data_IF_929655592115
#
_entry.id   IF_929655592115
#
_cell.length_a   1.000
_cell.length_b   1.000
_cell.length_c   1.000
_cell.angle_alpha   90.00
_cell.angle_beta   90.00
_cell.angle_gamma   90.00
#
_symmetry.space_group_name_H-M   'P 1'
#
loop_
_entity.id
_entity.type
_entity.pdbx_description
1 polymer ?
#
# COMPACT_ATOMS: atom_id res chain seq x y z
N UNK A 1 6.96 7.56 -5.29
CA UNK A 1 6.50 5.89 -5.59
C UNK A 1 7.77 5.26 -5.47
N UNK A 2 9.29 5.12 -6.31
CA UNK A 2 10.40 4.97 -7.21
C UNK A 2 10.82 4.54 -5.77
N UNK A 3 11.48 5.10 -4.58
CA UNK A 3 11.75 4.77 -3.21
C UNK A 3 11.45 3.72 -2.82
N UNK A 4 10.30 3.91 -2.38
CA UNK A 4 9.36 1.97 -1.79
C UNK A 4 9.13 1.14 -3.11
N UNK A 5 9.37 1.37 -4.22
CA UNK A 5 9.16 0.15 -4.84
C UNK A 5 10.78 -0.71 -5.26
N UNK A 6 12.01 0.73 -5.32
CA UNK A 6 12.95 -0.10 -5.07
C UNK A 6 13.66 -0.81 -4.25
N UNK A 7 13.47 -0.33 -2.37
CA UNK A 7 13.88 -0.71 -1.61
C UNK A 7 13.39 -1.95 -1.06
N UNK A 8 11.88 -1.90 -1.73
CA UNK A 8 10.93 -3.55 -1.43
C UNK A 8 11.43 -4.54 -2.57
N UNK A 9 11.61 -4.05 -3.73
CA UNK A 9 12.46 -4.99 -4.31
C UNK A 9 13.77 -5.47 -4.01
N UNK A 10 15.05 -4.49 -3.23
CA UNK A 10 16.21 -4.91 -3.29
C UNK A 10 15.95 -5.67 -1.82
N UNK A 11 14.87 -5.71 -1.15
CA UNK A 11 14.57 -6.40 0.18
C UNK A 11 14.64 -7.85 0.01
N UNK A 12 13.25 -7.78 -1.09
CA UNK A 12 12.72 -9.11 -2.14
C UNK A 12 13.70 -10.23 -2.60
N UNK A 13 14.97 -9.53 -2.91
CA UNK A 13 15.97 -9.93 -3.18
C UNK A 13 16.78 -11.02 -2.14
N UNK A 14 16.90 -10.39 -1.12
CA UNK A 14 17.35 -11.30 0.17
C UNK A 14 16.27 -12.41 0.85
N UNK A 15 16.25 -13.60 -0.02
CA UNK A 15 15.53 -14.78 0.28
C UNK A 15 15.51 -14.99 1.72
N UNK A 16 16.27 -14.76 2.82
CA UNK A 16 16.24 -14.27 3.76
C UNK A 16 14.90 -13.78 4.42
N UNK A 17 14.83 -12.48 4.11
CA UNK A 17 13.72 -11.75 4.39
C UNK A 17 12.14 -12.20 4.36
N UNK A 18 11.54 -12.34 5.39
CA UNK A 18 9.69 -12.02 5.36
C UNK A 18 9.92 -10.39 5.04
N UNK A 19 8.88 -10.13 4.20
CA UNK A 19 8.72 -8.71 3.34
C UNK A 19 7.42 -8.56 3.08
N UNK A 20 6.75 -9.42 3.85
CA UNK A 20 5.31 -9.22 3.58
C UNK A 20 4.38 -8.10 3.37
N UNK A 21 5.28 -7.36 4.69
CA UNK A 21 4.81 -6.31 5.25
C UNK A 21 4.75 -5.10 4.28
N UNK A 22 6.28 -5.18 4.17
CA UNK A 22 6.84 -4.34 3.13
C UNK A 22 5.86 -4.33 1.51
N UNK A 23 5.79 -5.46 1.02
CA UNK A 23 5.37 -5.51 0.03
C UNK A 23 3.89 -5.12 -0.20
N UNK A 24 3.70 -5.66 0.89
CA UNK A 24 1.67 -5.03 1.33
C UNK A 24 1.58 -3.51 0.91
N UNK A 25 2.92 -2.72 1.89
CA UNK A 25 3.07 -1.47 1.96
C UNK A 25 3.03 -0.32 0.69
N UNK A 26 4.06 -1.02 -0.21
CA UNK A 26 3.96 -0.69 -1.40
C UNK A 26 3.15 -0.76 -2.07
N UNK A 27 2.56 -2.23 -2.28
CA UNK A 27 1.31 -1.75 -3.25
C UNK A 27 -0.10 -1.37 -2.79
N UNK A 28 0.21 -1.03 -1.23
CA UNK A 28 -1.09 -0.12 -1.01
C UNK A 28 -1.00 1.54 -1.16
N UNK A 29 0.55 1.77 -0.50
CA UNK A 29 0.89 3.26 -1.02
C UNK A 29 0.94 3.58 -2.62
N UNK A 30 1.32 2.62 -3.62
CA UNK A 30 2.01 2.90 -5.09
C UNK A 30 0.37 2.81 -5.51
N UNK A 31 -0.53 2.19 -4.95
CA UNK A 31 -2.15 2.42 -6.12
C UNK A 31 -2.65 3.58 -5.57
N UNK A 32 -2.93 3.90 -3.97
CA UNK A 32 -3.55 5.39 -3.59
C UNK A 32 -2.56 6.19 -4.28
N UNK A 33 -1.63 6.79 -4.12
CA UNK A 33 -1.09 7.67 -4.93
C UNK A 33 -1.17 7.96 -6.39
N UNK A 34 -1.01 6.42 -6.91
CA UNK A 34 -1.28 6.48 -8.52
C UNK A 34 -2.88 7.11 -8.84
N UNK A 35 -3.55 6.94 -8.24
CA UNK A 35 -5.11 7.19 -8.21
C UNK A 35 -5.30 8.77 -8.16
N UNK A 36 -5.24 8.93 -6.67
CA UNK A 36 -4.93 10.38 -6.71
C UNK A 36 -3.99 11.44 -7.78
N UNK A 37 -3.20 10.88 -8.46
CA UNK A 37 -2.42 11.62 -9.28
C UNK A 37 -3.07 12.00 -10.38
N UNK A 38 -3.81 10.67 -10.86
CA UNK A 38 -4.52 10.08 -11.83
C UNK A 38 -5.73 11.17 -12.26
N UNK A 39 -6.55 11.37 -11.37
CA UNK A 39 -8.00 12.02 -10.39
C UNK A 39 -7.52 13.39 -10.22
N UNK A 40 -6.30 14.14 -9.74
CA UNK A 40 -6.06 14.88 -10.00
C UNK A 40 -5.99 15.49 -11.53
N UNK A 41 -5.38 14.91 -12.06
CA UNK A 41 -4.65 14.71 -13.60
C UNK A 41 -5.99 15.29 -14.32
N UNK A 42 -6.86 14.51 -14.09
CA UNK A 42 -8.47 14.77 -14.86
C UNK A 42 -9.23 16.21 -14.45
N UNK A 43 -9.03 16.70 -13.14
CA UNK A 43 -9.49 17.23 -12.59
C UNK A 43 -9.06 18.93 -13.12
N UNK A 44 -7.25 18.68 -13.29
CA UNK A 44 -6.74 19.91 -13.58
C UNK A 44 -7.28 19.92 -15.57
N UNK A 45 -7.41 18.82 -15.65
CA UNK A 45 -7.62 18.87 -17.65
C UNK A 45 -9.56 19.25 -17.32
N UNK A 46 -10.39 19.25 -16.52
CA UNK A 46 -11.82 19.68 -16.37
C UNK A 46 -12.16 19.19 -17.39
N UNK A 47 -13.40 19.49 -18.21
CA UNK A 47 -14.28 18.82 -19.33
C UNK A 47 -13.52 17.85 -20.64
N UNK A 48 -12.15 18.42 -20.92
CA UNK A 48 -11.52 17.66 -21.28
C UNK A 48 -10.73 16.29 -21.10
N UNK A 49 -10.45 16.37 -19.66
CA UNK A 49 -10.06 15.31 -19.15
C UNK A 49 -11.45 14.38 -19.07
N UNK A 50 -12.69 14.22 -18.96
CA UNK A 50 -13.33 13.72 -19.00
C UNK A 50 -13.82 13.27 -20.31
N UNK A 51 -13.56 13.65 -21.56
CA UNK A 51 -14.29 13.20 -23.12
C UNK A 51 -12.97 12.19 -23.32
N UNK A 52 -13.36 11.43 -24.24
CA UNK A 52 -12.92 9.89 -24.57
C UNK A 52 -11.56 10.55 -25.23
N UNK A 53 -10.30 9.45 -25.78
CA UNK A 53 -9.66 10.24 -26.75
C UNK A 53 -10.40 10.54 -27.96
N UNK A 54 -10.92 9.34 -28.36
CA UNK A 54 -11.42 9.40 -29.60
C UNK A 54 -12.16 11.17 -29.69
N UNK A 55 -13.45 11.24 -28.95
CA UNK A 55 -13.92 12.22 -28.83
C UNK A 55 -13.13 13.39 -29.46
N UNK A 56 -11.86 14.01 -27.93
CA UNK A 56 -10.92 15.20 -28.21
C UNK A 56 -10.38 15.13 -29.83
N UNK A 57 -9.98 14.41 -30.20
CA UNK A 57 -8.77 13.48 -31.63
C UNK A 57 -10.26 14.48 -33.05
N UNK A 58 -11.23 13.64 -33.25
CA UNK A 58 -12.39 14.48 -33.83
C UNK A 58 -12.16 15.73 -33.32
N UNK A 59 -12.09 16.84 -32.72
CA UNK A 59 -12.10 17.90 -32.52
C UNK A 59 -10.52 18.55 -33.33
N UNK A 60 -10.09 17.84 -33.43
CA UNK A 60 -8.30 18.58 -33.49
C UNK A 60 -7.78 18.54 -32.08
N UNK A 61 -7.93 18.07 -31.11
CA UNK A 61 -7.54 18.58 -29.81
C UNK A 61 -6.66 17.33 -29.65
N UNK A 62 -5.27 17.94 -28.59
CA UNK A 62 -4.25 16.80 -28.68
C UNK A 62 -5.01 15.79 -27.46
N UNK A 63 -5.00 14.69 -27.67
CA UNK A 63 -5.53 13.76 -26.91
C UNK A 63 -4.65 12.87 -26.01
N UNK A 64 -4.85 12.77 -24.92
CA UNK A 64 -4.45 12.54 -23.56
C UNK A 64 -5.48 10.98 -23.03
N UNK A 65 -5.73 9.65 -23.17
CA UNK A 65 -6.53 8.86 -22.32
C UNK A 65 -6.60 9.06 -20.81
N UNK A 66 -6.89 10.48 -20.62
CA UNK A 66 -7.34 10.61 -19.01
C UNK A 66 -8.20 9.77 -18.52
N UNK A 67 -9.51 9.83 -18.67
CA UNK A 67 -10.60 8.95 -18.21
C UNK A 67 -10.68 7.24 -18.90
N UNK A 68 -9.36 7.36 -19.55
CA UNK A 68 -9.13 5.61 -19.65
C UNK A 68 -8.59 5.61 -18.65
N UNK A 69 -7.20 6.11 -18.37
CA UNK A 69 -6.15 6.30 -16.97
C UNK A 69 -6.94 5.75 -15.64
N UNK A 70 -8.05 7.34 -15.55
CA UNK A 70 -8.57 6.32 -14.51
C UNK A 70 -9.57 5.29 -14.30
N UNK A 71 -10.10 4.83 -15.11
CA UNK A 71 -10.55 3.67 -15.51
C UNK A 71 -9.59 2.39 -15.02
N UNK A 72 -8.37 2.74 -16.10
CA UNK A 72 -7.82 1.34 -16.14
C UNK A 72 -6.72 1.24 -14.03
N UNK A 73 -6.65 2.54 -13.66
CA UNK A 73 -5.91 2.53 -12.41
C UNK A 73 -7.29 2.18 -11.54
N UNK A 74 -8.50 2.31 -11.40
CA UNK A 74 -9.07 1.88 -9.94
C UNK A 74 -9.28 0.49 -9.91
N UNK A 75 -8.88 -0.26 -11.45
CA UNK A 75 -8.69 -2.03 -10.69
C UNK A 75 -7.60 -2.29 -9.72
N UNK A 76 -6.63 -1.58 -9.72
CA UNK A 76 -5.21 -1.72 -8.92
C UNK A 76 -5.84 -1.76 -7.70
N UNK A 77 -6.95 -0.91 -7.07
CA UNK A 77 -7.26 -0.63 -5.86
C UNK A 77 -8.19 -1.82 -5.48
N UNK A 78 -8.82 -2.79 -5.86
CA UNK A 78 -9.54 -4.11 -5.95
C UNK A 78 -8.82 -5.34 -6.17
N UNK A 79 -7.81 -5.41 -7.04
CA UNK A 79 -7.53 -6.72 -6.44
C UNK A 79 -6.00 -7.16 -6.50
N UNK A 80 -5.60 -7.87 -5.99
CA UNK A 80 -4.67 -8.33 -5.18
C UNK A 80 -4.34 -7.60 -3.42
N UNK A 81 -6.18 -7.61 -3.54
CA UNK A 81 -6.08 -7.46 -1.79
C UNK A 81 -6.79 -5.59 -2.08
N UNK A 82 -8.15 -5.18 -1.94
CA UNK A 82 -8.46 -4.17 -2.16
C UNK A 82 -7.54 -3.05 -0.85
N UNK A 83 -7.89 -1.81 -1.01
CA UNK A 83 -7.41 -0.68 -0.14
C UNK A 83 -7.67 -1.57 1.52
N UNK A 84 -8.92 -1.74 1.43
CA UNK A 84 -9.68 -1.87 2.91
C UNK A 84 -8.91 -2.90 3.44
N UNK A 85 -8.91 -4.23 2.92
CA UNK A 85 -8.18 -5.50 2.99
C UNK A 85 -6.66 -5.30 3.48
N UNK A 86 -6.23 -4.62 2.38
CA UNK A 86 -4.58 -3.98 2.72
C UNK A 86 -4.51 -3.43 3.81
N UNK A 87 -5.28 -1.97 4.59
CA UNK A 87 -5.18 -1.91 5.45
C UNK A 87 -4.92 -2.61 6.59
N UNK A 88 -5.84 -3.91 6.91
CA UNK A 88 -6.26 -4.73 8.09
C UNK A 88 -4.82 -5.77 7.56
N UNK A 89 -4.66 -6.24 6.59
CA UNK A 89 -3.45 -6.90 6.73
C UNK A 89 -2.20 -6.24 6.97
N UNK A 90 -1.83 -4.59 6.88
CA UNK A 90 -0.58 -4.06 7.30
C UNK A 90 -1.09 -3.78 8.77
N UNK A 91 -1.96 -3.88 9.47
CA UNK A 91 -2.39 -3.51 10.70
C UNK A 91 -1.85 -5.13 11.21
N UNK A 92 -1.87 -5.94 10.53
CA UNK A 92 -2.13 -7.81 11.75
C UNK A 92 -0.54 -7.90 11.78
N UNK A 93 -0.18 -7.49 10.23
CA UNK A 93 1.60 -8.05 10.06
C UNK A 93 2.89 -7.20 10.93
N UNK A 94 2.26 -5.96 11.65
CA UNK A 94 2.90 -5.38 11.93
C UNK A 94 2.70 -5.34 13.61
N UNK A 95 1.60 -5.45 14.09
CA UNK A 95 1.09 -5.97 15.44
C UNK A 95 1.35 -7.47 15.70
N UNK A 96 1.86 -7.90 14.76
CA UNK A 96 2.09 -9.86 14.77
C UNK A 96 3.30 -9.91 15.93
N UNK A 97 4.54 -9.46 15.67
CA UNK A 97 5.99 -9.38 15.94
C UNK A 97 5.52 -9.03 17.64
N UNK A 98 5.13 -8.09 17.88
CA UNK A 98 4.97 -7.47 19.92
C UNK A 98 3.41 -8.27 20.32
N UNK A 99 2.20 -8.79 19.54
CA UNK A 99 1.37 -9.61 20.01
C UNK A 99 2.40 -11.57 20.89
N UNK A 100 3.07 -12.02 19.84
CA UNK A 100 4.11 -12.68 20.13
C UNK A 100 4.44 -12.71 21.46
N UNK A 101 5.10 -11.36 21.83
CA UNK A 101 6.32 -11.25 22.90
C UNK A 101 5.25 -10.94 24.40
N UNK A 102 4.06 -10.34 24.03
CA UNK A 102 3.42 -10.75 25.30
C UNK A 102 2.37 -11.45 24.93
N UNK A 103 2.00 -12.74 24.36
CA UNK A 103 1.12 -13.77 24.38
C UNK A 103 1.80 -14.84 25.90
N UNK A 104 3.40 -15.08 25.80
CA UNK A 104 3.85 -15.61 27.03
C UNK A 104 3.76 -14.97 28.22
N UNK A 105 3.40 -13.68 28.20
CA UNK A 105 3.16 -13.13 29.63
C UNK A 105 1.73 -12.86 30.24
N UNK A 106 1.08 -13.28 29.22
CA UNK A 106 -0.58 -13.33 29.53
C UNK A 106 -1.21 -14.87 29.46
N UNK A 107 -0.48 -15.51 29.70
CA UNK A 107 -0.37 -16.98 30.02
C UNK A 107 0.15 -17.36 31.03
N UNK A 108 -1.04 -17.63 32.08
CA UNK A 108 -0.68 -17.91 33.41
C UNK A 108 -0.05 -19.20 33.97
N UNK A 109 0.51 -19.39 32.38
CA UNK A 109 1.66 -20.61 32.94
C UNK A 109 3.12 -20.13 33.26
N UNK A 110 3.41 -19.14 32.78
CA UNK A 110 4.28 -18.41 32.95
C UNK A 110 4.55 -17.73 34.25
N UNK A 111 5.52 -19.07 35.18
CA UNK A 111 5.67 -18.21 36.79
C UNK A 111 6.20 -16.84 36.60
N UNK A 112 6.06 -15.68 37.01
CA UNK A 112 6.93 -14.33 37.29
C UNK A 112 7.87 -14.58 38.42
N UNK A 113 9.04 -14.99 37.62
CA UNK A 113 10.08 -14.83 38.35
C UNK A 113 10.87 -13.09 38.69
N UNK A 114 10.35 -12.29 39.24
CA UNK A 114 10.85 -11.15 39.59
C UNK A 114 12.18 -11.91 40.63
N UNK A 115 12.86 -11.55 39.44
CA UNK A 115 14.25 -11.48 40.33
C UNK A 115 14.21 -10.00 40.85
N UNK A 116 14.31 -10.13 42.37
CA UNK A 116 14.92 -8.43 42.64
C UNK A 116 16.54 -8.40 42.16
N UNK A 117 16.63 -7.48 41.31
CA UNK A 117 17.66 -6.76 40.80
C UNK A 117 17.86 -5.77 42.19
N UNK A 118 18.68 -6.31 43.20
CA UNK A 118 19.59 -5.38 44.30
C UNK A 118 20.33 -4.07 43.54
N UNK A 119 20.30 -3.16 43.49
CA UNK A 119 21.06 -1.91 43.50
C UNK A 119 22.20 -2.03 44.57
N UNK A 120 23.39 -2.34 43.74
CA UNK A 120 24.20 -1.46 44.60
C UNK A 120 25.18 -0.91 43.31
#
# INVERSE_FOLDING_TARGET
MDAVTWLTSAMADDKHRDIRLEAAIAKFFCTEVSWKIVDETLQIRGGQGYETASSLAKRGMVFWPVERALRDIRINRIIEGTTDIMHLFIAREALDPHLSKIKPLLSSKVPVNIKNGGCL
#
